data_IF_137753862175
#
_entry.id   IF_137753862175
#
_cell.length_a   1.000
_cell.length_b   1.000
_cell.length_c   1.000
_cell.angle_alpha   90.00
_cell.angle_beta   90.00
_cell.angle_gamma   90.00
#
_symmetry.space_group_name_H-M   'P 1'
#
loop_
_entity.id
_entity.type
_entity.pdbx_description
1 polymer ?
#
# COMPACT_ATOMS: atom_id res chain seq x y z
N UNK A 1 -1.68 -21.95 -7.94
CA UNK A 1 -1.12 -20.95 -6.64
C UNK A 1 0.48 -20.75 -7.00
N UNK A 2 0.81 -19.42 -7.03
CA UNK A 2 2.61 -19.84 -7.91
C UNK A 2 3.65 -19.63 -6.61
N UNK A 3 4.49 -20.51 -7.08
CA UNK A 3 5.64 -20.87 -5.69
C UNK A 3 6.38 -19.16 -5.69
N UNK A 4 6.00 -18.10 -5.04
CA UNK A 4 7.10 -17.22 -4.85
C UNK A 4 8.41 -17.20 -4.46
N UNK A 5 8.60 -18.16 -3.32
CA UNK A 5 9.99 -18.91 -3.05
C UNK A 5 10.61 -19.50 -4.55
N UNK A 6 10.31 -19.93 -5.07
CA UNK A 6 11.09 -20.27 -6.47
C UNK A 6 11.45 -19.11 -7.69
N UNK A 7 10.40 -18.22 -7.57
CA UNK A 7 10.48 -17.15 -8.34
C UNK A 7 11.46 -16.17 -7.85
N UNK A 8 11.51 -16.06 -6.44
CA UNK A 8 12.67 -14.93 -5.97
C UNK A 8 14.03 -15.63 -6.12
N UNK A 9 14.04 -17.33 -6.09
CA UNK A 9 15.21 -17.59 -6.37
C UNK A 9 15.86 -18.08 -7.86
N UNK A 10 15.30 -17.60 -8.96
CA UNK A 10 15.65 -17.69 -10.33
C UNK A 10 16.88 -17.08 -10.43
N UNK A 11 17.23 -15.58 -9.86
CA UNK A 11 17.84 -15.31 -10.28
C UNK A 11 18.71 -14.15 -9.08
N UNK A 12 20.12 -14.20 -8.51
CA UNK A 12 20.71 -13.46 -7.66
C UNK A 12 20.04 -12.00 -6.94
N UNK A 13 19.89 -11.26 -8.47
CA UNK A 13 19.36 -10.20 -8.43
C UNK A 13 18.01 -9.88 -7.84
N UNK A 14 16.90 -10.66 -8.04
CA UNK A 14 15.64 -10.48 -7.49
C UNK A 14 15.73 -10.81 -5.94
N UNK A 15 15.52 -9.30 -5.90
CA UNK A 15 15.00 -9.25 -4.19
C UNK A 15 13.78 -9.74 -3.11
N UNK A 16 12.64 -9.70 -4.11
CA UNK A 16 11.74 -10.27 -3.79
C UNK A 16 10.53 -10.68 -4.70
N UNK A 17 9.88 -11.20 -4.54
CA UNK A 17 8.78 -11.19 -5.26
C UNK A 17 6.99 -11.61 -4.42
N UNK A 18 6.03 -10.39 -4.86
CA UNK A 18 4.66 -10.76 -4.29
C UNK A 18 3.79 -10.91 -5.48
N UNK A 19 2.34 -11.80 -4.86
CA UNK A 19 1.73 -11.70 -5.62
C UNK A 19 0.31 -10.53 -5.27
N UNK A 20 -0.09 -9.84 -6.08
CA UNK A 20 -1.14 -9.04 -6.17
C UNK A 20 -2.14 -10.04 -5.92
N UNK A 21 -3.19 -9.79 -4.81
CA UNK A 21 -3.98 -11.01 -4.80
C UNK A 21 -5.15 -10.46 -4.83
N UNK A 22 -5.52 -9.18 -4.24
CA UNK A 22 -6.61 -7.92 -5.06
C UNK A 22 -5.97 -6.06 -5.09
N UNK A 23 -6.71 -6.18 -6.49
CA UNK A 23 -6.74 -4.66 -6.23
C UNK A 23 -8.33 -3.68 -5.64
N UNK A 24 -7.83 -2.86 -5.24
CA UNK A 24 -8.96 -2.16 -5.13
C UNK A 24 -9.18 -0.45 -5.15
N UNK A 25 -9.98 0.24 -5.21
CA UNK A 25 -10.07 1.88 -5.13
C UNK A 25 -11.18 2.46 -4.44
N UNK A 26 -10.44 3.19 -3.97
CA UNK A 26 -11.19 4.29 -2.46
C UNK A 26 -11.03 5.55 -3.18
N UNK A 27 -12.48 6.57 -3.16
CA UNK A 27 -12.48 7.71 -3.12
C UNK A 27 -12.72 8.64 -1.78
N UNK A 28 -11.25 9.14 -1.73
CA UNK A 28 -11.37 10.09 -0.69
C UNK A 28 -11.62 11.45 -0.56
N UNK A 29 -12.48 11.81 -0.82
CA UNK A 29 -12.56 13.83 -0.81
C UNK A 29 -12.25 14.25 -2.37
N UNK A 30 -12.91 13.86 -3.39
CA UNK A 30 -12.51 13.56 -4.42
C UNK A 30 -11.39 13.26 -5.23
N UNK A 31 -10.45 12.67 -4.33
CA UNK A 31 -9.54 11.52 -5.01
C UNK A 31 -9.50 9.85 -4.54
N UNK A 32 -8.61 10.07 -6.37
CA UNK A 32 -9.14 8.18 -6.07
C UNK A 32 -7.39 7.62 -5.75
N UNK A 33 -7.82 6.73 -4.91
CA UNK A 33 -6.68 6.31 -4.12
C UNK A 33 -6.92 4.45 -4.27
N UNK A 34 -5.75 4.08 -5.61
CA UNK A 34 -5.61 2.40 -6.04
C UNK A 34 -5.11 2.27 -4.63
N UNK A 35 -5.42 0.56 -4.09
CA UNK A 35 -4.62 0.26 -2.98
C UNK A 35 -4.21 -1.38 -3.88
N UNK A 36 -3.57 -1.90 -3.37
CA UNK A 36 -2.71 -2.94 -3.82
C UNK A 36 -2.79 -4.13 -2.62
N UNK A 37 -3.39 -5.07 -2.74
CA UNK A 37 -3.03 -6.04 -1.53
C UNK A 37 -2.37 -7.03 -1.87
N UNK A 38 -1.34 -7.62 -1.45
CA UNK A 38 0.14 -8.28 -1.93
C UNK A 38 0.15 -9.24 -0.96
N UNK A 39 0.79 -10.74 -1.33
CA UNK A 39 0.98 -11.76 -0.38
C UNK A 39 2.63 -12.37 -0.97
N UNK A 40 3.27 -12.14 0.47
CA UNK A 40 4.27 -12.71 -0.01
C UNK A 40 4.83 -14.29 0.13
N UNK A 41 6.02 -14.94 0.51
CA UNK A 41 6.28 -16.22 0.42
C UNK A 41 5.71 -16.80 1.91
N UNK A 42 6.19 -15.95 2.83
CA UNK A 42 5.22 -16.64 4.40
C UNK A 42 3.99 -16.86 4.41
N UNK A 43 3.33 -16.15 3.82
CA UNK A 43 1.36 -15.99 3.48
C UNK A 43 0.95 -14.97 3.99
N UNK A 44 1.51 -13.83 4.30
CA UNK A 44 1.12 -12.88 4.86
C UNK A 44 0.61 -12.28 3.69
N UNK A 45 -0.52 -11.15 4.32
CA UNK A 45 -0.90 -9.83 3.55
C UNK A 45 -0.21 -8.20 3.65
N UNK A 46 -0.21 -7.55 2.82
CA UNK A 46 0.32 -6.20 2.85
C UNK A 46 -0.02 -5.56 2.23
N UNK A 47 0.09 -4.58 1.84
CA UNK A 47 -0.78 -3.16 1.18
C UNK A 47 0.08 -1.82 0.46
N UNK A 48 0.13 -1.94 -0.92
CA UNK A 48 0.50 -0.76 -1.46
C UNK A 48 -0.10 0.53 -1.94
N UNK A 49 -0.29 1.89 -1.39
CA UNK A 49 -1.05 2.68 -1.75
C UNK A 49 -0.44 3.48 -3.17
N UNK A 50 -1.15 3.90 -4.05
CA UNK A 50 -1.14 4.60 -4.99
C UNK A 50 -0.70 6.17 -4.59
N UNK A 51 -1.26 6.58 -3.32
CA UNK A 51 -1.28 8.25 -3.18
C UNK A 51 -1.10 7.67 -1.61
N UNK A 52 -0.15 8.60 -0.90
CA UNK A 52 0.27 8.71 0.34
C UNK A 52 -0.34 10.72 0.93
N UNK A 53 -0.78 10.41 2.03
CA UNK A 53 -1.52 12.21 1.94
C UNK A 53 -0.18 12.50 3.28
N UNK A 54 0.56 13.66 3.06
CA UNK A 54 1.01 14.44 3.58
C UNK A 54 0.50 15.70 4.24
N UNK A 55 -0.14 15.82 5.64
CA UNK A 55 -0.55 16.52 6.17
C UNK A 55 0.18 17.88 6.23
N UNK A 56 0.04 19.15 6.16
CA UNK A 56 0.46 20.54 6.30
C UNK A 56 1.58 20.54 7.30
N UNK A 57 1.32 19.97 8.11
CA UNK A 57 2.90 20.22 10.12
C UNK A 57 3.84 19.00 9.15
N UNK A 58 3.64 18.21 8.25
CA UNK A 58 4.48 17.09 8.08
C UNK A 58 5.33 16.91 6.97
N UNK A 59 6.81 17.36 7.32
CA UNK A 59 7.81 16.90 6.13
C UNK A 59 7.49 15.99 5.19
N UNK A 60 7.09 14.94 5.37
CA UNK A 60 6.93 13.53 4.66
C UNK A 60 5.45 13.01 5.02
N UNK A 61 5.06 12.27 4.23
CA UNK A 61 3.81 11.43 4.56
C UNK A 61 4.48 10.70 5.36
N UNK A 62 3.07 9.70 6.18
CA UNK A 62 3.45 8.64 6.75
C UNK A 62 3.11 7.27 6.10
N UNK A 63 3.85 6.40 5.68
CA UNK A 63 4.13 5.40 5.06
C UNK A 63 4.22 3.59 6.17
N UNK A 64 2.92 3.66 6.31
CA UNK A 64 2.55 2.29 7.14
C UNK A 64 3.61 1.30 6.50
N UNK A 65 4.77 0.61 7.61
CA UNK A 65 5.31 -0.68 6.50
C UNK A 65 4.84 -1.90 7.23
N UNK A 66 3.73 -1.95 7.37
CA UNK A 66 2.68 -3.00 7.97
C UNK A 66 2.46 -3.98 7.27
N UNK A 67 3.44 -5.56 7.14
CA UNK A 67 3.51 -6.19 6.62
C UNK A 67 2.76 -7.74 6.52
N UNK A 68 2.14 -7.53 7.61
CA UNK A 68 1.94 -9.01 8.21
C UNK A 68 0.11 -9.06 8.80
N UNK A 69 -0.38 -8.78 7.88
CA UNK A 69 -1.53 -9.02 7.89
C UNK A 69 -1.93 -10.61 7.69
N UNK A 70 -2.86 -11.33 8.61
CA UNK A 70 -3.57 -12.76 8.50
C UNK A 70 -4.42 -12.54 7.33
N UNK A 71 -5.56 -12.06 6.71
CA UNK A 71 -6.47 -11.86 5.70
C UNK A 71 -6.06 -10.37 4.84
N UNK A 72 -6.81 -10.79 3.76
CA UNK A 72 -7.10 -10.20 2.24
C UNK A 72 -7.89 -8.69 3.33
N UNK A 73 -8.76 -9.19 4.03
CA UNK A 73 -9.69 -8.17 4.44
C UNK A 73 -9.00 -6.73 5.52
N UNK A 74 -8.09 -7.96 6.13
CA UNK A 74 -7.42 -6.80 7.17
C UNK A 74 -6.08 -5.85 6.57
N UNK A 75 -5.82 -6.39 6.01
CA UNK A 75 -4.89 -5.66 4.76
C UNK A 75 -5.42 -4.44 4.33
N UNK A 76 -6.62 -4.66 3.86
CA UNK A 76 -7.19 -3.50 3.31
C UNK A 76 -8.38 -2.52 4.34
N UNK A 77 -8.66 -3.11 4.91
CA UNK A 77 -8.65 -2.66 6.42
C UNK A 77 -7.49 -1.62 7.04
N UNK A 78 -6.19 -2.03 7.23
CA UNK A 78 -5.18 -1.55 7.36
C UNK A 78 -5.17 0.03 6.07
N UNK A 79 -5.33 -1.13 5.36
CA UNK A 79 -4.61 0.16 3.83
C UNK A 79 -5.61 1.64 3.96
N UNK A 80 -7.11 1.09 3.88
CA UNK A 80 -7.65 2.36 4.40
C UNK A 80 -7.49 3.60 5.83
N UNK A 81 -7.35 2.62 6.86
CA UNK A 81 -6.78 3.44 7.62
C UNK A 81 -5.51 4.42 7.89
N UNK A 82 -4.48 3.39 7.10
CA UNK A 82 -3.25 4.40 7.12
C UNK A 82 -4.10 5.73 5.69
N UNK A 83 -4.46 5.40 4.66
CA UNK A 83 -4.42 6.54 3.70
C UNK A 83 -4.98 7.48 4.45
N UNK A 84 -6.19 7.33 5.29
CA UNK A 84 -6.87 8.25 6.36
C UNK A 84 -6.33 8.80 7.55
N UNK A 85 -5.42 8.48 8.23
CA UNK A 85 -4.98 8.82 9.09
C UNK A 85 -4.53 10.01 9.89
N UNK A 86 -4.15 10.44 8.92
CA UNK A 86 -3.54 11.80 9.18
C UNK A 86 -4.53 12.85 8.21
N UNK A 87 -5.60 12.23 7.06
CA UNK A 87 -5.98 12.95 6.33
C UNK A 87 -7.32 13.94 7.27
N UNK A 88 -7.25 15.08 7.31
CA UNK A 88 -8.68 16.29 7.41
C UNK A 88 -8.69 17.29 6.12
N UNK A 89 -10.40 16.89 6.14
CA UNK A 89 -10.62 18.03 4.94
C UNK A 89 -10.85 19.17 5.06
N UNK A 90 -10.57 19.59 6.53
CA UNK A 90 -10.19 21.04 6.45
C UNK A 90 -8.40 21.48 6.30
N UNK A 91 -7.60 20.29 5.78
CA UNK A 91 -6.39 20.85 6.26
C UNK A 91 -5.77 21.37 4.57
N UNK A 92 -5.75 22.88 5.15
CA UNK A 92 -5.39 23.65 3.58
C UNK A 92 -3.99 23.50 3.20
N UNK A 93 -2.59 22.79 3.62
CA UNK A 93 -1.31 23.01 3.33
C UNK A 93 -1.69 21.18 3.14
N UNK A 94 -2.11 20.30 3.73
CA UNK A 94 -2.03 19.27 2.92
C UNK A 94 -1.96 18.60 1.46
N UNK A 95 -1.59 17.24 1.41
CA UNK A 95 -1.54 17.04 -0.13
C UNK A 95 -1.33 15.86 -0.36
N UNK A 96 -1.40 15.39 -1.78
CA UNK A 96 -1.84 13.91 -1.81
C UNK A 96 -0.68 14.00 -3.04
N UNK A 97 0.46 12.80 -2.25
CA UNK A 97 1.70 12.33 -3.09
C UNK A 97 1.18 11.18 -3.64
N UNK A 98 2.25 11.06 -4.72
CA UNK A 98 2.09 9.69 -5.74
C UNK A 98 3.11 9.17 -5.37
N UNK A 99 2.51 7.70 -5.31
CA UNK A 99 3.55 6.48 -5.20
C UNK A 99 3.77 5.98 -6.29
N UNK A 100 5.28 6.21 -7.11
CA UNK A 100 5.72 5.94 -7.91
C UNK A 100 6.04 4.25 -8.25
N UNK A 101 6.21 3.76 -7.05
CA UNK A 101 6.39 2.25 -7.08
C UNK A 101 5.00 1.60 -7.04
N UNK A 102 4.05 2.40 -7.07
CA UNK A 102 2.44 1.41 -7.32
C UNK A 102 2.41 1.03 -8.93
N UNK A 103 2.70 2.35 -9.92
CA UNK A 103 2.82 2.37 -11.16
C UNK A 103 3.61 1.38 -11.74
N UNK A 104 3.02 0.18 -12.68
CA UNK A 104 4.30 -0.07 -13.57
C UNK A 104 5.07 0.53 -14.61
#
# INVERSE_FOLDING_TARGET
>A
MLNLFELANLHPDIEAVHEVVQALKARIDGKEVGIKILKNEAGHYFYELSHYYRGADNANPYVSTDNRFASVEEAARGALRSATMFYRSTDEGGTWLKNESFYP
#
